data_IF_089445826528
#
_entry.id   IF_089445826528
#
_cell.length_a   1.000
_cell.length_b   1.000
_cell.length_c   1.000
_cell.angle_alpha   90.00
_cell.angle_beta   90.00
_cell.angle_gamma   90.00
#
_symmetry.space_group_name_H-M   'P 1'
#
loop_
_entity.id
_entity.type
_entity.pdbx_description
1 polymer ?
#
# COMPACT_ATOMS: atom_id res chain seq x y z
N UNK A 1 -2.49 5.77 -16.86
CA UNK A 1 -3.04 4.41 -16.37
C UNK A 1 -3.82 4.48 -16.36
N UNK A 2 -5.36 3.59 -17.36
CA UNK A 2 -6.65 3.80 -17.08
C UNK A 2 -7.10 2.94 -15.88
N UNK A 3 -8.17 3.09 -15.13
CA UNK A 3 -9.25 2.23 -14.35
C UNK A 3 -9.21 0.67 -15.34
N UNK A 4 -9.86 0.74 -16.77
CA UNK A 4 -10.10 -0.77 -17.60
C UNK A 4 -8.64 -1.46 -17.13
N UNK A 5 -7.64 -0.67 -17.67
CA UNK A 5 -5.98 -1.62 -17.29
C UNK A 5 -5.85 -2.44 -16.01
N UNK A 6 -6.75 -1.33 -14.33
CA UNK A 6 -6.37 -2.21 -13.50
C UNK A 6 -6.98 -3.10 -13.06
N UNK A 7 -8.43 -3.03 -13.13
CA UNK A 7 -9.55 -3.78 -13.27
C UNK A 7 -9.25 -4.95 -13.88
N UNK A 8 -8.71 -5.26 -15.30
CA UNK A 8 -8.30 -6.35 -15.98
C UNK A 8 -6.82 -7.02 -15.71
N UNK A 9 -5.91 -6.16 -14.80
CA UNK A 9 -4.70 -6.72 -13.84
C UNK A 9 -5.75 -7.34 -12.84
N UNK A 10 -6.53 -6.49 -12.17
CA UNK A 10 -7.10 -7.62 -11.05
C UNK A 10 -7.96 -8.85 -11.37
N UNK A 11 -8.49 -8.73 -11.85
CA UNK A 11 -8.81 -9.98 -12.58
C UNK A 11 -8.24 -11.10 -13.11
N UNK A 12 -7.43 -10.66 -13.87
CA UNK A 12 -6.17 -11.59 -14.46
C UNK A 12 -5.33 -12.31 -13.16
N UNK A 13 -5.49 -11.64 -12.18
CA UNK A 13 -4.88 -12.38 -11.22
C UNK A 13 -5.54 -12.97 -10.10
N UNK A 14 -6.69 -12.33 -10.09
CA UNK A 14 -7.99 -13.64 -9.58
C UNK A 14 -8.43 -15.09 -10.30
N UNK A 15 -7.97 -14.94 -11.66
CA UNK A 15 -8.00 -16.12 -12.25
C UNK A 15 -7.13 -16.84 -12.56
N UNK A 16 -5.52 -16.41 -11.63
CA UNK A 16 -4.54 -17.11 -12.18
C UNK A 16 -3.96 -16.50 -13.40
N UNK A 17 -4.00 -15.76 -14.24
CA UNK A 17 -3.09 -15.27 -15.47
C UNK A 17 -2.84 -14.67 -15.15
N UNK A 18 -2.45 -13.64 -13.94
CA UNK A 18 -1.40 -12.73 -13.87
C UNK A 18 -0.70 -13.42 -11.67
N UNK A 19 0.04 -12.44 -12.12
CA UNK A 19 0.83 -12.84 -10.53
C UNK A 19 0.29 -11.64 -9.62
N UNK A 20 0.25 -11.81 -8.18
CA UNK A 20 -0.45 -10.61 -7.49
C UNK A 20 1.39 -9.42 -7.59
N UNK A 21 1.93 -9.67 -7.87
CA UNK A 21 3.74 -8.48 -7.69
C UNK A 21 3.01 -7.72 -8.58
N UNK A 22 2.50 -8.08 -9.83
CA UNK A 22 2.51 -7.81 -10.92
C UNK A 22 1.00 -6.26 -10.76
N UNK A 23 0.49 -7.05 -10.34
CA UNK A 23 -1.26 -5.70 -9.93
C UNK A 23 -0.48 -5.00 -8.75
N UNK A 24 0.12 -5.30 -7.81
CA UNK A 24 0.46 -4.39 -6.99
C UNK A 24 1.63 -3.76 -7.37
N UNK A 25 2.64 -3.85 -8.31
CA UNK A 25 3.71 -2.99 -9.45
C UNK A 25 2.28 -1.95 -10.76
N UNK A 26 1.56 -2.33 -10.80
CA UNK A 26 0.98 -0.99 -11.40
C UNK A 26 0.09 -0.36 -10.42
N UNK A 27 -0.36 -0.67 -9.20
CA UNK A 27 -1.00 0.17 -8.64
C UNK A 27 -0.13 1.38 -8.10
N UNK A 28 1.09 0.44 -7.64
CA UNK A 28 2.18 1.51 -6.78
C UNK A 28 3.22 2.55 -7.72
N UNK A 29 2.86 2.29 -9.08
CA UNK A 29 3.43 3.06 -10.39
C UNK A 29 2.43 4.06 -10.47
N UNK A 30 1.06 4.35 -9.51
CA UNK A 30 0.37 5.61 -10.13
C UNK A 30 0.73 6.92 -8.92
N UNK A 31 0.58 7.78 -9.90
CA UNK A 31 0.76 9.09 -8.83
C UNK A 31 -0.40 9.43 -7.77
N UNK A 32 0.08 10.35 -7.03
CA UNK A 32 -0.94 11.22 -5.69
C UNK A 32 -2.26 11.52 -6.49
N UNK A 33 -1.86 12.04 -8.22
CA UNK A 33 -3.20 12.62 -8.78
C UNK A 33 -4.16 11.45 -9.35
N UNK A 34 -3.61 10.30 -9.56
CA UNK A 34 -4.96 9.04 -9.87
C UNK A 34 -5.42 8.33 -8.58
N UNK A 35 -5.18 9.11 -8.00
CA UNK A 35 -6.54 9.21 -6.99
C UNK A 35 -8.24 8.46 -7.32
N UNK A 36 -8.64 9.38 -8.15
CA UNK A 36 -9.66 8.93 -8.90
C UNK A 36 -10.00 7.52 -9.99
N UNK A 37 -9.06 7.41 -10.05
CA UNK A 37 -8.72 5.93 -10.96
C UNK A 37 -8.71 5.11 -9.96
N UNK A 38 -8.05 4.70 -8.49
CA UNK A 38 -8.09 3.95 -7.56
C UNK A 38 -10.04 4.07 -6.97
N UNK A 39 -10.30 5.24 -6.90
CA UNK A 39 -11.73 5.53 -6.60
C UNK A 39 -12.74 4.71 -7.85
N UNK A 40 -12.26 4.72 -8.79
CA UNK A 40 -13.20 4.00 -9.95
C UNK A 40 -13.37 2.90 -10.11
N UNK A 41 -11.98 2.11 -9.82
CA UNK A 41 -11.26 1.05 -9.37
C UNK A 41 -12.10 0.00 -8.86
N UNK A 42 -12.12 1.30 -7.33
CA UNK A 42 -12.88 0.59 -5.98
C UNK A 42 -14.25 0.24 -6.63
N UNK A 43 -14.94 1.26 -7.02
CA UNK A 43 -16.39 1.01 -7.53
C UNK A 43 -16.63 -0.25 -8.57
N UNK A 44 -15.85 -0.35 -9.64
CA UNK A 44 -16.31 -1.77 -10.34
C UNK A 44 -15.88 -3.03 -9.23
N UNK A 45 -15.21 -2.80 -8.58
CA UNK A 45 -14.41 -4.06 -8.22
C UNK A 45 -16.19 -3.94 -7.19
N UNK A 46 -16.43 -3.20 -6.15
CA UNK A 46 -17.48 -3.59 -5.33
C UNK A 46 -18.53 -3.82 -6.27
N UNK A 47 -19.20 -3.39 -7.32
CA UNK A 47 -20.40 -4.04 -8.00
C UNK A 47 -20.00 -5.49 -8.50
N UNK A 48 -18.97 -5.88 -8.39
CA UNK A 48 -19.16 -7.51 -8.67
C UNK A 48 -18.51 -8.33 -7.37
N UNK A 49 -18.78 -7.48 -6.22
CA UNK A 49 -18.26 -8.29 -5.10
C UNK A 49 -19.21 -9.30 -4.76
N UNK A 50 -19.18 -10.44 -4.24
CA UNK A 50 -19.60 -11.66 -3.79
C UNK A 50 -20.33 -11.20 -2.71
N UNK A 51 -21.31 -11.54 -2.04
CA UNK A 51 -21.63 -11.67 -0.92
C UNK A 51 -21.30 -12.39 -0.12
N UNK A 52 -21.13 -13.83 -0.41
CA UNK A 52 -20.94 -15.12 0.75
C UNK A 52 -19.90 -15.63 0.03
N UNK A 53 -18.75 -15.51 -0.33
CA UNK A 53 -17.92 -16.21 -0.79
C UNK A 53 -16.78 -16.73 0.36
N UNK A 54 -16.52 -18.00 0.54
CA UNK A 54 -15.80 -18.78 1.19
C UNK A 54 -14.40 -18.44 0.32
N UNK A 55 -14.16 -17.24 0.96
CA UNK A 55 -13.10 -16.50 0.22
C UNK A 55 -11.56 -17.00 1.15
N UNK A 56 -10.52 -16.32 0.09
CA UNK A 56 -8.97 -16.55 1.09
C UNK A 56 -8.59 -15.87 2.10
N UNK A 57 -9.34 -14.84 2.30
CA UNK A 57 -9.77 -13.75 2.91
C UNK A 57 -9.65 -14.49 4.96
N UNK A 58 -8.90 -13.91 5.75
CA UNK A 58 -8.65 -14.58 6.92
C UNK A 58 -10.33 -14.94 7.73
N UNK A 59 -10.70 -15.95 8.33
CA UNK A 59 -12.03 -16.36 8.70
C UNK A 59 -12.02 -15.72 10.37
N UNK A 60 -10.66 -15.84 10.97
CA UNK A 60 -10.61 -15.39 12.69
C UNK A 60 -10.22 -13.88 12.39
N UNK A 61 -10.30 -13.55 13.51
CA UNK A 61 -10.20 -11.62 14.62
C UNK A 61 -8.16 -12.06 14.47
N UNK A 62 -7.90 -13.32 14.99
CA UNK A 62 -6.56 -13.18 14.85
C UNK A 62 -5.91 -13.34 13.63
N UNK A 63 -6.35 -14.30 12.61
CA UNK A 63 -5.83 -14.08 11.69
C UNK A 63 -5.94 -12.90 10.25
N UNK A 64 -6.63 -11.85 11.01
CA UNK A 64 -7.22 -10.66 10.42
C UNK A 64 -6.09 -9.13 11.09
N UNK A 65 -5.74 -9.74 12.35
CA UNK A 65 -4.56 -9.04 12.75
C UNK A 65 -3.81 -9.32 12.52
N UNK A 66 -3.01 -10.60 12.25
CA UNK A 66 -1.44 -10.77 11.50
C UNK A 66 -1.66 -10.51 10.21
N UNK A 67 -3.04 -9.97 9.13
CA UNK A 67 -2.97 -9.96 7.95
C UNK A 67 -2.88 -8.28 7.96
N UNK A 68 -3.47 -7.95 8.59
CA UNK A 68 -2.96 -5.92 8.71
C UNK A 68 -1.84 -5.49 9.62
N UNK A 69 -1.28 -6.64 10.12
CA UNK A 69 0.55 -6.29 11.48
C UNK A 69 1.60 -6.33 10.04
N UNK A 70 1.20 -7.36 9.06
CA UNK A 70 2.09 -7.64 8.20
C UNK A 70 1.54 -7.07 6.98
N UNK A 71 1.09 -5.81 6.69
CA UNK A 71 0.54 -5.06 5.79
C UNK A 71 1.34 -3.79 5.46
N UNK A 72 1.78 -3.95 4.39
CA UNK A 72 2.38 -2.14 3.62
C UNK A 72 1.48 -1.49 2.64
N UNK A 73 1.87 -0.16 3.22
CA UNK A 73 0.77 0.44 2.78
C UNK A 73 1.40 1.41 1.71
N UNK A 74 0.16 2.27 1.06
CA UNK A 74 0.45 3.30 0.08
C UNK A 74 -0.66 3.82 0.10
N UNK A 75 -0.79 5.39 -0.19
CA UNK A 75 -1.95 6.35 -0.67
C UNK A 75 -1.56 6.96 -1.65
N UNK A 76 -2.49 7.14 -2.11
CA UNK A 76 -2.74 8.53 -3.02
C UNK A 76 -3.30 10.01 -2.71
N UNK A 77 -3.21 10.21 -1.53
CA UNK A 77 -4.58 11.48 -1.34
C UNK A 77 -5.94 11.31 -0.63
N UNK A 78 -6.50 11.09 -1.64
CA UNK A 78 -7.92 10.47 -1.51
C UNK A 78 -8.34 8.75 -0.95
N UNK A 79 -7.33 7.99 -1.91
CA UNK A 79 -7.22 6.77 -1.58
C UNK A 79 -6.57 5.81 -0.79
N UNK A 80 -6.05 4.94 -0.32
CA UNK A 80 -5.25 4.10 0.44
C UNK A 80 -5.41 2.44 -0.01
N UNK A 81 -4.28 1.63 -0.13
CA UNK A 81 -3.69 0.28 -0.42
C UNK A 81 -2.88 -0.46 0.63
N UNK A 82 -3.63 -1.14 1.11
CA UNK A 82 -2.63 -1.99 2.12
C UNK A 82 -2.62 -3.83 1.48
N UNK A 83 -1.20 -4.11 1.40
CA UNK A 83 -0.39 -5.20 0.97
C UNK A 83 -0.23 -5.90 1.76
N UNK A 84 -1.26 -6.77 2.34
CA UNK A 84 -1.60 -7.69 3.18
C UNK A 84 -0.54 -9.27 2.91
N UNK A 85 -0.02 -10.29 3.73
CA UNK A 85 0.55 -11.50 3.28
C UNK A 85 -0.16 -12.14 2.11
N UNK A 86 -1.49 -11.98 2.66
CA UNK A 86 -2.66 -13.36 1.51
C UNK A 86 -3.61 -12.14 0.62
N UNK A 87 -3.66 -10.75 1.16
CA UNK A 87 -5.14 -10.36 0.67
C UNK A 87 -4.27 -8.95 0.34
N UNK A 88 -5.04 -8.13 -0.89
CA UNK A 88 -5.00 -6.94 -1.19
C UNK A 88 -6.31 -5.88 -0.83
N UNK A 89 -6.04 -4.81 -0.27
CA UNK A 89 -7.36 -4.17 0.58
C UNK A 89 -6.96 -2.38 -0.33
N UNK A 90 -8.03 -2.38 -1.00
CA UNK A 90 -8.30 -0.92 -1.55
C UNK A 90 -9.39 0.10 -0.94
N UNK A 91 -8.88 1.00 -0.51
CA UNK A 91 -10.23 1.71 -0.34
C UNK A 91 -10.22 3.45 -0.26
N UNK A 92 -11.18 4.52 -0.21
CA UNK A 92 -11.16 5.71 -0.62
C UNK A 92 -11.75 6.28 0.60
N UNK A 93 -11.38 5.40 1.76
CA UNK A 93 -12.01 5.83 3.65
C UNK A 93 -13.82 6.00 3.48
N UNK A 94 -14.53 6.11 1.95
CA UNK A 94 -15.70 5.65 2.36
C UNK A 94 -16.48 4.31 1.65
N UNK A 95 -15.55 3.77 0.96
CA UNK A 95 -15.58 2.50 0.19
C UNK A 95 -14.65 1.72 0.28
N UNK A 96 -14.46 0.41 0.07
CA UNK A 96 -13.49 -0.38 0.14
C UNK A 96 -13.70 -1.84 -0.27
N UNK A 97 -12.29 -2.14 -0.13
CA UNK A 97 -12.85 -3.82 -1.01
C UNK A 97 -11.36 -4.71 -0.67
N UNK A 98 -11.94 -5.96 -0.17
CA UNK A 98 -10.83 -7.23 -0.07
C UNK A 98 -10.67 -7.81 -1.13
N UNK A 99 -9.35 -7.47 -1.78
CA UNK A 99 -9.39 -8.86 -2.98
C UNK A 99 -7.95 -9.99 -2.49
N UNK A 100 -9.09 -11.43 -2.33
CA UNK A 100 -8.28 -12.30 -2.16
C UNK A 100 -8.13 -12.66 -3.85
N UNK A 101 -7.19 -14.45 -3.91
CA UNK A 101 -6.84 -14.64 -4.97
C UNK A 101 -8.08 -14.68 -5.75
N UNK A 102 -8.74 -15.29 -5.45
CA UNK A 102 -10.46 -15.97 -5.62
C UNK A 102 -11.32 -15.14 -5.56
N UNK A 103 -11.31 -14.05 -5.01
CA UNK A 103 -12.81 -13.41 -4.54
C UNK A 103 -12.68 -11.75 -3.85
N UNK A 104 -13.40 -11.39 -3.98
CA UNK A 104 -13.91 -9.48 -3.97
C UNK A 104 -14.73 -9.43 -2.76
N UNK A 105 -14.54 -8.99 -1.90
CA UNK A 105 -15.51 -8.67 -0.88
C UNK A 105 -15.54 -6.66 -0.87
N UNK A 106 -17.14 -7.02 -0.74
CA UNK A 106 -16.85 -5.13 -0.62
C UNK A 106 -16.72 -5.18 1.50
N UNK A 107 -16.32 -3.95 1.69
CA UNK A 107 -16.37 -3.23 3.02
C UNK A 107 -17.27 -2.25 3.23
N UNK A 108 -17.98 -2.53 4.43
CA UNK A 108 -18.59 -1.36 4.98
C UNK A 108 -18.01 0.31 4.91
N UNK A 109 -18.86 1.12 5.11
CA UNK A 109 -18.25 2.67 5.62
C UNK A 109 -17.24 2.95 6.59
N UNK A 110 -17.80 2.35 7.46
CA UNK A 110 -17.02 2.15 9.02
C UNK A 110 -15.57 1.60 8.39
N UNK A 111 -15.54 0.46 8.29
CA UNK A 111 -14.52 -0.35 8.11
C UNK A 111 -13.51 -0.08 7.02
N UNK A 112 -14.02 1.00 6.08
CA UNK A 112 -12.85 2.13 5.09
C UNK A 112 -12.45 2.81 5.55
N UNK A 113 -13.40 3.45 6.98
CA UNK A 113 -12.37 4.74 7.07
C UNK A 113 -11.64 4.51 7.97
N UNK A 114 -11.76 3.49 8.95
CA UNK A 114 -10.86 3.20 9.79
C UNK A 114 -9.22 2.63 9.05
N UNK A 115 -9.41 1.63 8.20
CA UNK A 115 -8.46 1.16 7.47
C UNK A 115 -7.72 2.37 6.13
N UNK A 116 -8.64 3.21 6.26
CA UNK A 116 -7.94 4.52 5.14
C UNK A 116 -7.22 5.24 6.26
N UNK A 117 -7.53 5.40 7.55
CA UNK A 117 -6.53 5.75 8.85
C UNK A 117 -5.31 5.20 9.07
N UNK A 118 -5.61 3.26 8.88
CA UNK A 118 -4.21 2.51 8.81
C UNK A 118 -3.29 2.80 8.13
N UNK A 119 -3.50 3.42 6.51
CA UNK A 119 -2.91 3.07 5.89
C UNK A 119 -2.44 4.93 5.77
N UNK A 120 -2.83 5.68 5.73
CA UNK A 120 -2.16 6.92 6.25
C UNK A 120 -1.26 6.84 7.34
N UNK A 121 -1.65 6.08 8.55
CA UNK A 121 -0.51 5.81 9.80
C UNK A 121 0.74 5.21 9.40
N UNK A 122 0.58 4.07 8.62
CA UNK A 122 1.62 3.34 8.24
C UNK A 122 2.69 4.25 7.34
N UNK A 123 2.12 4.92 6.48
CA UNK A 123 2.90 5.51 5.77
C UNK A 123 3.51 6.77 6.35
N UNK A 124 2.99 7.35 7.44
CA UNK A 124 3.55 8.32 7.77
C UNK A 124 4.68 7.79 8.61
N UNK A 125 4.33 7.10 9.01
CA UNK A 125 5.61 6.01 10.39
C UNK A 125 7.19 5.67 9.12
N UNK A 126 6.35 5.25 7.94
CA UNK A 126 7.43 4.68 7.02
C UNK A 126 8.03 6.09 6.67
N UNK A 127 7.47 6.97 6.09
CA UNK A 127 8.34 8.69 5.88
C UNK A 127 8.90 8.93 7.32
N UNK A 128 8.48 8.84 8.68
CA UNK A 128 9.43 9.48 9.34
C UNK A 128 10.68 8.94 9.79
N UNK A 129 10.50 7.74 9.65
CA UNK A 129 11.96 6.08 9.66
C UNK A 129 13.05 6.79 8.69
N UNK A 130 12.20 6.41 7.01
CA UNK A 130 13.48 7.04 6.08
C UNK A 130 14.01 8.45 6.59
N UNK A 131 12.99 9.04 6.48
CA UNK A 131 14.00 10.54 6.95
C UNK A 131 14.69 10.45 7.89
N UNK A 132 14.97 9.77 9.41
CA UNK A 132 15.85 10.20 10.60
C UNK A 132 16.66 9.06 9.97
N UNK A 133 16.68 8.24 9.22
CA UNK A 133 17.56 7.41 8.55
C UNK A 133 18.89 8.01 7.62
N UNK A 134 18.09 9.10 7.21
CA UNK A 134 18.59 9.85 6.23
C UNK A 134 19.51 11.23 6.80
N UNK A 135 19.34 11.10 7.97
CA UNK A 135 19.80 12.29 8.80
C UNK A 135 20.99 11.62 9.44
N UNK A 136 20.78 10.32 10.05
CA UNK A 136 21.89 9.65 10.43
C UNK A 136 23.23 9.52 9.54
N UNK A 137 22.69 9.32 8.21
CA UNK A 137 23.49 8.73 7.13
C UNK A 137 24.39 10.25 7.06
N UNK A 138 24.01 11.75 6.89
CA UNK A 138 24.42 12.65 6.83
C UNK A 138 25.47 13.60 7.77
N UNK A 139 24.98 12.54 9.51
CA UNK A 139 25.55 13.37 10.26
C UNK A 139 27.28 12.00 10.30
N UNK A 140 26.76 10.58 9.95
CA UNK A 140 28.03 10.10 9.55
C UNK A 140 29.09 11.08 8.25
N UNK A 141 28.57 11.41 7.80
CA UNK A 141 29.42 11.77 6.67
C UNK A 141 29.95 13.59 6.80
N UNK A 142 29.33 14.02 7.62
CA UNK A 142 30.10 15.44 8.56
C UNK A 142 30.98 14.85 9.17
N UNK A 143 30.75 13.98 9.92
CA UNK A 143 31.78 13.41 11.22
C UNK A 143 32.89 12.96 10.91
N UNK A 144 32.84 11.94 9.66
CA UNK A 144 34.49 11.56 8.83
C UNK A 144 34.72 12.63 7.23
N UNK A 145 34.23 14.10 7.20
CA UNK A 145 34.42 14.90 6.25
C UNK A 145 35.23 16.12 7.23
N UNK A 146 34.57 15.83 8.56
CA UNK A 146 35.37 16.78 9.81
C UNK A 146 36.81 16.09 9.99
N UNK A 147 36.98 14.35 10.08
CA UNK A 147 38.34 14.06 10.96
C UNK A 147 39.27 14.23 9.73
N UNK A 148 38.77 13.52 8.97
CA UNK A 148 39.62 14.33 7.34
C UNK A 148 40.01 15.52 7.12
N UNK A 149 39.20 16.52 7.71
CA UNK A 149 40.20 18.07 7.19
C UNK A 149 41.15 18.36 8.36
N UNK A 150 41.11 17.94 9.65
CA UNK A 150 41.63 17.82 10.57
C UNK A 150 43.29 17.14 10.47
N UNK A 151 43.15 16.62 9.86
CA UNK A 151 44.71 15.63 9.37
C UNK A 151 45.97 16.33 8.12
N UNK A 152 44.95 17.68 7.56
CA UNK A 152 46.03 17.89 6.74
C UNK A 152 46.74 19.06 7.37
N UNK A 153 48.02 18.69 7.00
CA UNK A 153 49.01 19.58 7.44
C UNK A 153 49.24 20.91 6.05
N UNK A 154 49.16 22.40 6.91
CA UNK A 154 49.07 23.34 5.86
C UNK A 154 50.65 23.40 5.03
N UNK A 155 50.57 23.28 3.84
CA UNK A 155 51.08 23.11 2.68
C UNK A 155 52.10 24.47 2.94
N UNK A 156 53.33 24.82 3.31
CA UNK A 156 54.05 25.97 3.49
C UNK A 156 54.70 26.23 1.89
#
# INVERSE_FOLDING_TARGET
MTDDTLLNAAQQWQRGAGTRDALVAHLTALGREDAPVITDLIQHLRAHAGHDQDGDAPRSTDGWRDELMGSRACTWGGAGMLVGPNVLILTDGQRGVVLGERDTRALSSSVSGSLMLLCQTIVMAEHALNQREMQDLREQRLQSASTSLSEIDPIR
#
